data_IF_485229382277
#
_entry.id   IF_485229382277
#
_cell.length_a   1.000
_cell.length_b   1.000
_cell.length_c   1.000
_cell.angle_alpha   90.00
_cell.angle_beta   90.00
_cell.angle_gamma   90.00
#
_symmetry.space_group_name_H-M   'P 1'
#
loop_
_entity.id
_entity.type
_entity.pdbx_description
1 polymer ?
#
# COMPACT_ATOMS: atom_id res chain seq x y z
N UNK A 1 3.49 4.48 -24.73
CA UNK A 1 3.79 2.87 -24.79
C UNK A 1 4.32 2.51 -25.31
N UNK A 2 5.97 2.70 -24.84
CA UNK A 2 6.87 1.81 -25.89
C UNK A 2 6.65 0.32 -26.98
N UNK A 3 5.55 -0.32 -26.57
CA UNK A 3 5.32 -1.59 -27.30
C UNK A 3 4.81 -0.67 -27.90
N UNK A 4 3.54 -0.08 -28.18
CA UNK A 4 2.96 0.65 -29.31
C UNK A 4 3.77 1.62 -30.42
N UNK A 5 4.57 2.05 -29.76
CA UNK A 5 5.46 2.99 -30.46
C UNK A 5 6.27 2.05 -31.48
N UNK A 6 6.57 0.87 -30.94
CA UNK A 6 7.33 0.24 -32.09
C UNK A 6 6.73 -0.34 -33.17
N UNK A 7 4.83 -1.05 -32.70
CA UNK A 7 4.10 -1.48 -33.00
C UNK A 7 4.16 -0.62 -34.22
N UNK A 8 3.79 0.74 -34.65
CA UNK A 8 3.12 1.64 -35.09
C UNK A 8 4.33 2.10 -36.17
N UNK A 9 6.20 2.24 -35.79
CA UNK A 9 7.37 1.76 -36.52
C UNK A 9 7.33 0.74 -37.68
N UNK A 10 6.65 -0.19 -37.37
CA UNK A 10 7.01 -0.74 -38.84
C UNK A 10 5.88 -0.74 -40.06
N UNK A 11 6.52 -0.81 -41.30
CA UNK A 11 5.39 -0.64 -42.54
C UNK A 11 4.33 -1.17 -42.87
N UNK A 12 4.22 -2.59 -42.16
CA UNK A 12 2.60 -3.09 -42.28
C UNK A 12 1.72 -3.19 -40.87
N UNK A 13 1.94 -2.29 -39.91
CA UNK A 13 0.84 -1.59 -39.19
C UNK A 13 0.44 -0.63 -39.80
N UNK A 14 -0.80 -0.88 -39.40
CA UNK A 14 -2.17 0.30 -39.93
C UNK A 14 -2.11 1.29 -38.59
N UNK A 15 -1.23 2.41 -38.17
CA UNK A 15 -1.36 3.12 -36.93
C UNK A 15 -2.94 3.30 -36.49
N UNK A 16 -4.03 3.75 -37.21
CA UNK A 16 -5.31 3.90 -36.98
C UNK A 16 -5.80 2.51 -36.65
N UNK A 17 -5.25 1.83 -36.49
CA UNK A 17 -6.14 -0.08 -36.46
C UNK A 17 -5.86 -0.81 -35.56
N UNK A 18 -5.30 0.13 -34.34
CA UNK A 18 -4.36 -0.65 -33.15
C UNK A 18 -5.99 -1.18 -32.14
N UNK A 19 -6.00 -2.13 -31.88
CA UNK A 19 -6.64 -2.67 -30.80
C UNK A 19 -5.65 -3.36 -29.60
N UNK A 20 -6.35 -3.23 -28.66
CA UNK A 20 -5.63 -3.89 -27.21
C UNK A 20 -6.47 -4.70 -26.36
N UNK A 21 -6.58 -5.88 -26.38
CA UNK A 21 -7.31 -6.55 -25.28
C UNK A 21 -6.05 -7.45 -24.16
N UNK A 22 -6.61 -8.31 -23.40
CA UNK A 22 -5.58 -8.69 -22.43
C UNK A 22 -6.87 -9.61 -21.27
N UNK A 23 -6.51 -10.24 -20.36
CA UNK A 23 -7.24 -10.94 -19.48
C UNK A 23 -6.58 -10.56 -18.48
N UNK A 24 -7.33 -10.70 -16.87
CA UNK A 24 -6.97 -10.38 -15.59
C UNK A 24 -6.08 -9.42 -15.43
N UNK A 25 -4.88 -9.47 -15.13
CA UNK A 25 -3.48 -8.55 -15.33
C UNK A 25 -3.34 -7.67 -16.68
N UNK A 26 -3.47 -8.86 -17.93
CA UNK A 26 -3.80 -8.26 -18.68
C UNK A 26 -5.22 -7.10 -19.29
N UNK A 27 -5.94 -7.39 -18.33
CA UNK A 27 -7.65 -6.55 -18.62
C UNK A 27 -6.92 -5.27 -17.65
N UNK A 28 -6.14 -5.42 -16.33
CA UNK A 28 -6.11 -3.79 -16.47
C UNK A 28 -4.98 -3.36 -16.92
N UNK A 29 -4.41 -3.58 -17.20
CA UNK A 29 -3.40 -3.38 -18.36
C UNK A 29 -3.96 -2.49 -19.63
N UNK A 30 -4.67 -3.58 -20.20
CA UNK A 30 -5.70 -3.16 -21.18
C UNK A 30 -6.94 -1.47 -21.13
N UNK A 31 -7.21 -1.68 -19.96
CA UNK A 31 -7.91 -0.22 -19.00
C UNK A 31 -7.22 0.61 -19.08
N UNK A 32 -6.11 0.61 -18.02
CA UNK A 32 -4.95 1.73 -18.56
C UNK A 32 -4.62 2.18 -20.14
N UNK A 33 -4.18 1.47 -20.64
CA UNK A 33 -3.63 1.69 -21.69
C UNK A 33 -4.83 1.91 -22.97
N UNK A 34 -6.09 1.59 -22.54
CA UNK A 34 -7.08 2.24 -23.71
C UNK A 34 -7.91 3.34 -23.16
N UNK A 35 -7.62 4.12 -21.89
CA UNK A 35 -7.75 4.91 -21.16
C UNK A 35 -7.20 6.11 -21.34
N UNK A 36 -5.43 5.88 -21.25
CA UNK A 36 -4.52 6.89 -21.51
C UNK A 36 -3.94 6.76 -23.23
N UNK A 37 -4.24 6.22 -24.04
CA UNK A 37 -3.61 6.02 -25.47
C UNK A 37 -4.60 6.32 -26.39
N UNK A 38 -4.64 6.95 -27.19
CA UNK A 38 -5.96 8.04 -28.07
C UNK A 38 -5.43 6.99 -29.46
N UNK A 39 -4.08 6.05 -29.41
CA UNK A 39 -3.95 5.55 -30.64
C UNK A 39 -4.86 4.16 -30.57
N UNK A 40 -5.59 3.72 -29.36
CA UNK A 40 -5.81 2.42 -29.10
C UNK A 40 -7.38 2.51 -29.66
N UNK A 41 -7.83 2.40 -31.09
CA UNK A 41 -8.86 2.61 -31.95
C UNK A 41 -10.13 1.27 -31.29
N UNK A 42 -9.45 0.25 -30.59
CA UNK A 42 -10.58 -0.83 -30.45
C UNK A 42 -9.88 -1.35 -28.90
N UNK A 43 -10.73 -1.80 -28.36
CA UNK A 43 -10.49 -2.44 -26.76
C UNK A 43 -11.12 -3.42 -26.43
N UNK A 44 -10.84 -4.43 -25.42
CA UNK A 44 -11.68 -5.69 -25.19
C UNK A 44 -10.99 -5.86 -23.81
N UNK A 45 -10.78 -6.07 -22.47
CA UNK A 45 -10.01 -6.04 -21.59
C UNK A 45 -11.13 -7.15 -21.05
N UNK A 46 -10.58 -8.29 -20.43
CA UNK A 46 -11.34 -9.85 -20.04
C UNK A 46 -11.32 -9.81 -18.41
N UNK A 47 -12.18 -10.21 -17.73
CA UNK A 47 -12.11 -10.51 -16.12
C UNK A 47 -10.96 -9.73 -15.37
N UNK A 48 -11.70 -8.79 -15.06
CA UNK A 48 -10.82 -7.57 -14.72
C UNK A 48 -12.03 -6.96 -14.22
N UNK A 49 -12.35 -6.05 -15.32
CA UNK A 49 -13.70 -4.97 -15.04
C UNK A 49 -14.83 -5.22 -13.76
N UNK A 50 -14.84 -4.18 -12.77
CA UNK A 50 -15.80 -4.65 -12.05
C UNK A 50 -15.80 -2.91 -11.69
N UNK A 51 -16.66 -3.18 -10.27
CA UNK A 51 -16.54 -1.54 -9.27
C UNK A 51 -15.74 -1.85 -8.42
N UNK A 52 -15.05 -0.72 -7.71
CA UNK A 52 -13.83 -1.09 -6.20
C UNK A 52 -14.84 -1.42 -5.40
N UNK A 53 -16.17 -0.76 -5.43
CA UNK A 53 -16.77 -0.97 -4.34
C UNK A 53 -16.82 -2.50 -3.56
N UNK A 54 -17.32 -3.01 -5.33
CA UNK A 54 -17.73 -4.67 -5.33
C UNK A 54 -16.18 -5.19 -5.19
N UNK A 55 -15.24 -5.18 -5.52
CA UNK A 55 -13.99 -5.71 -5.18
C UNK A 55 -13.31 -5.22 -3.93
N UNK A 56 -13.75 -4.60 -3.20
CA UNK A 56 -13.49 -4.04 -1.49
C UNK A 56 -14.51 -4.93 -1.06
N UNK A 57 -15.81 -4.91 -1.07
CA UNK A 57 -16.53 -5.21 -0.21
C UNK A 57 -16.54 -7.30 -0.96
N UNK A 58 -15.91 -7.54 -1.40
CA UNK A 58 -15.80 -9.29 -1.62
C UNK A 58 -14.25 -10.04 -1.34
N UNK A 59 -13.25 -9.43 -2.31
CA UNK A 59 -12.18 -10.33 -2.44
C UNK A 59 -10.85 -9.13 -2.29
N UNK A 60 -11.23 -7.55 -1.73
CA UNK A 60 -10.89 -6.56 -1.42
C UNK A 60 -9.56 -6.37 -2.49
N UNK A 61 -8.76 -5.47 -2.06
CA UNK A 61 -7.58 -4.71 -2.47
C UNK A 61 -6.54 -5.79 -3.63
N UNK A 62 -6.12 -5.66 -4.76
CA UNK A 62 -5.58 -6.17 -5.39
C UNK A 62 -3.81 -6.27 -5.44
N UNK A 63 -3.60 -6.88 -6.18
CA UNK A 63 -1.96 -6.90 -6.63
C UNK A 63 -1.44 -5.24 -6.41
N UNK A 64 0.17 -5.36 -7.01
CA UNK A 64 0.45 -3.22 -7.08
C UNK A 64 -0.41 -3.26 -8.08
N UNK A 65 -0.30 -3.87 -9.19
CA UNK A 65 -0.39 -3.38 -10.89
C UNK A 65 -2.26 -2.48 -10.73
N UNK A 66 -2.46 -3.30 -9.96
CA UNK A 66 -4.23 -3.08 -9.81
C UNK A 66 -4.53 -1.78 -9.06
N UNK A 67 -3.81 -1.03 -8.06
CA UNK A 67 -3.67 0.00 -6.89
C UNK A 67 -2.82 1.16 -7.14
N UNK A 68 -3.50 2.22 -7.64
CA UNK A 68 -2.76 3.69 -8.27
C UNK A 68 -3.31 4.30 -6.89
N UNK A 69 -2.13 5.33 -6.38
CA UNK A 69 -1.84 5.93 -5.36
C UNK A 69 -3.10 6.98 -5.28
N UNK A 70 -4.17 6.98 -4.25
CA UNK A 70 -5.36 8.21 -4.23
C UNK A 70 -6.68 7.80 -5.48
N UNK A 71 -6.61 6.47 -6.12
CA UNK A 71 -7.40 6.50 -6.76
C UNK A 71 -8.64 6.27 -6.17
N UNK A 72 -9.16 6.39 -4.94
CA UNK A 72 -10.66 6.19 -4.38
C UNK A 72 -10.64 7.58 -4.15
N UNK A 73 -9.24 8.54 -3.26
CA UNK A 73 -9.43 9.66 -2.90
C UNK A 73 -10.46 10.89 -3.93
N UNK A 74 -9.35 10.45 -5.42
CA UNK A 74 -9.98 11.37 -6.83
C UNK A 74 -10.57 10.52 -6.93
N UNK A 75 -11.71 9.64 -6.72
CA UNK A 75 -13.28 9.67 -6.96
C UNK A 75 -13.17 8.57 -8.21
N UNK A 76 -12.20 8.15 -9.02
CA UNK A 76 -11.81 7.04 -10.06
C UNK A 76 -12.14 5.72 -9.38
N UNK A 77 -12.96 5.25 -10.00
CA UNK A 77 -13.70 3.71 -10.65
C UNK A 77 -13.15 3.05 -11.79
N UNK A 78 -13.47 1.36 -11.21
CA UNK A 78 -12.56 0.70 -12.89
C UNK A 78 -13.60 1.14 -13.92
N UNK A 79 -15.63 1.70 -14.14
CA UNK A 79 -16.53 2.33 -14.41
C UNK A 79 -15.50 3.32 -15.83
N UNK A 80 -15.15 4.23 -14.97
CA UNK A 80 -14.27 5.46 -15.33
C UNK A 80 -13.58 5.17 -16.58
N UNK A 81 -12.43 4.20 -16.65
CA UNK A 81 -11.40 3.69 -17.60
C UNK A 81 -12.66 3.30 -18.92
N UNK A 82 -13.91 2.71 -19.01
CA UNK A 82 -14.18 2.91 -19.79
C UNK A 82 -15.06 4.18 -20.28
N UNK A 83 -15.46 5.09 -19.23
CA UNK A 83 -16.11 6.23 -19.61
C UNK A 83 -14.71 7.51 -20.15
N UNK A 84 -14.12 7.46 -20.06
CA UNK A 84 -13.24 8.28 -20.44
C UNK A 84 -12.94 8.04 -21.87
N UNK A 85 -12.90 6.53 -22.55
CA UNK A 85 -12.74 6.16 -23.52
C UNK A 85 -14.15 6.87 -24.66
N UNK A 86 -15.05 6.80 -24.42
CA UNK A 86 -16.25 7.57 -24.98
C UNK A 86 -15.80 8.21 -25.90
N UNK A 87 -16.58 8.72 -26.89
CA UNK A 87 -17.50 6.90 -27.60
C UNK A 87 -16.07 5.62 -28.37
N UNK A 88 -15.42 5.35 -28.41
CA UNK A 88 -14.57 4.69 -28.51
C UNK A 88 -15.01 3.13 -28.39
N UNK A 89 -14.75 2.43 -29.40
CA UNK A 89 -15.47 1.06 -29.06
C UNK A 89 -14.80 0.16 -27.83
N UNK A 90 -15.50 -0.15 -26.92
CA UNK A 90 -15.09 -1.00 -26.04
C UNK A 90 -16.09 -2.26 -26.03
N UNK A 91 -15.39 -3.69 -25.87
CA UNK A 91 -15.89 -4.88 -25.37
C UNK A 91 -15.84 -5.05 -23.67
N UNK A 92 -16.63 -5.66 -22.61
CA UNK A 92 -16.28 -6.07 -21.86
C UNK A 92 -16.44 -7.40 -21.50
N UNK A 93 -15.23 -8.23 -21.11
CA UNK A 93 -15.63 -9.32 -21.61
C UNK A 93 -15.08 -9.93 -19.93
N UNK A 94 -15.87 -10.93 -19.41
CA UNK A 94 -16.22 -11.31 -18.20
C UNK A 94 -16.62 -12.86 -18.36
N UNK A 95 -16.31 -13.90 -17.27
CA UNK A 95 -16.78 -14.84 -16.62
C UNK A 95 -17.57 -15.26 -15.63
N UNK A 96 -18.65 -15.98 -15.20
CA UNK A 96 -19.52 -16.08 -14.55
C UNK A 96 -19.49 -16.18 -12.85
N UNK A 97 -18.10 -17.01 -12.95
CA UNK A 97 -17.65 -17.65 -11.79
C UNK A 97 -16.22 -17.15 -11.46
N UNK A 98 -16.00 -16.32 -12.18
CA UNK A 98 -14.84 -15.19 -11.79
C UNK A 98 -14.91 -14.72 -9.96
N UNK A 99 -13.39 -14.29 -9.99
CA UNK A 99 -13.54 -13.34 -8.52
C UNK A 99 -13.24 -12.30 -8.45
N UNK A 100 -13.49 -12.21 -9.52
CA UNK A 100 -13.89 -10.25 -10.34
C UNK A 100 -15.59 -10.30 -10.44
N UNK A 101 -16.13 -9.52 -9.49
CA UNK A 101 -17.67 -10.27 -9.08
C UNK A 101 -18.39 -8.83 -10.67
N UNK A 102 -18.89 -10.56 -10.58
CA UNK A 102 -20.12 -10.12 -12.02
C UNK A 102 -20.83 -8.95 -12.05
N UNK A 103 -21.46 -8.32 -10.94
CA UNK A 103 -22.59 -7.47 -10.33
C UNK A 103 -22.02 -6.50 -10.69
N UNK A 104 -20.64 -6.07 -10.24
CA UNK A 104 -19.90 -5.07 -10.21
C UNK A 104 -19.38 -4.71 -11.90
N UNK A 105 -18.97 -5.81 -12.90
CA UNK A 105 -18.55 -5.67 -14.26
C UNK A 105 -20.09 -5.38 -15.05
N UNK A 106 -21.25 -6.14 -14.30
CA UNK A 106 -22.73 -5.12 -15.02
C UNK A 106 -22.86 -4.02 -14.47
N UNK A 107 -22.55 -3.80 -12.82
CA UNK A 107 -23.02 -2.08 -12.78
C UNK A 107 -21.96 -1.31 -13.72
N UNK A 108 -20.45 -1.90 -14.22
CA UNK A 108 -19.73 -0.73 -14.98
C UNK A 108 -20.12 -0.78 -16.62
N UNK A 109 -20.47 -1.93 -16.98
CA UNK A 109 -21.16 -2.04 -18.44
C UNK A 109 -22.33 -0.77 -18.40
N UNK A 110 -23.53 -0.88 -17.15
CA UNK A 110 -24.17 0.01 -17.71
C UNK A 110 -23.96 1.31 -17.49
N UNK A 111 -23.28 1.94 -16.73
CA UNK A 111 -22.98 2.96 -16.33
C UNK A 111 -21.93 3.94 -17.46
N UNK A 112 -21.05 2.99 -18.46
CA UNK A 112 -20.77 2.97 -19.68
C UNK A 112 -21.82 3.90 -20.77
N UNK A 113 -22.79 2.54 -20.54
CA UNK A 113 -23.57 2.02 -21.62
C UNK A 113 -24.67 3.31 -21.68
N UNK A 114 -25.06 4.33 -20.62
CA UNK A 114 -25.42 5.20 -20.58
C UNK A 114 -24.89 6.63 -20.71
N UNK A 115 -23.87 6.72 -20.78
CA UNK A 115 -22.79 7.93 -21.28
C UNK A 115 -22.96 7.35 -23.18
N UNK A 116 -22.21 6.12 -23.29
CA UNK A 116 -22.81 6.22 -24.47
C UNK A 116 -23.48 6.03 -25.47
N UNK A 117 -24.82 6.39 -24.70
CA UNK A 117 -25.92 6.01 -25.38
C UNK A 117 -26.03 7.76 -25.25
N UNK A 118 -25.83 8.81 -24.46
CA UNK A 118 -25.78 9.91 -24.16
C UNK A 118 -24.93 10.57 -25.61
N UNK A 119 -23.78 10.24 -25.90
CA UNK A 119 -23.36 10.66 -27.05
C UNK A 119 -24.09 10.00 -28.24
N UNK A 120 -24.38 9.32 -28.56
CA UNK A 120 -25.50 8.32 -29.69
C UNK A 120 -24.73 7.38 -30.16
N UNK A 121 -23.80 6.89 -29.41
CA UNK A 121 -22.63 5.69 -29.80
C UNK A 121 -23.26 4.71 -29.03
N UNK A 122 -23.95 4.16 -28.79
CA UNK A 122 -24.46 3.05 -27.65
C UNK A 122 -23.91 1.96 -28.13
N UNK A 123 -23.72 1.61 -29.81
CA UNK A 123 -23.15 0.66 -30.12
C UNK A 123 -21.62 0.35 -29.97
N UNK A 124 -21.27 1.46 -29.67
CA UNK A 124 -19.27 1.49 -29.28
C UNK A 124 -19.09 0.58 -27.65
N UNK A 125 -20.32 0.25 -27.30
CA UNK A 125 -20.02 -0.06 -25.77
C UNK A 125 -21.02 -1.07 -25.62
N UNK A 126 -20.23 -2.80 -25.45
CA UNK A 126 -20.88 -3.94 -24.99
C UNK A 126 -20.06 -4.88 -23.72
N UNK A 127 -20.93 -5.48 -23.63
CA UNK A 127 -20.53 -7.16 -22.41
C UNK A 127 -20.62 -8.00 -23.52
N UNK A 128 -19.70 -8.97 -22.72
CA UNK A 128 -19.75 -10.52 -23.53
C UNK A 128 -20.09 -11.19 -21.90
N UNK A 129 -20.91 -12.05 -21.62
CA UNK A 129 -20.96 -13.07 -20.17
C UNK A 129 -20.75 -14.09 -20.73
N UNK A 130 -20.08 -14.90 -20.15
CA UNK A 130 -19.50 -16.34 -20.44
C UNK A 130 -19.57 -17.64 -19.34
N UNK A 131 -20.28 -18.60 -19.06
CA UNK A 131 -20.31 -19.46 -18.20
C UNK A 131 -18.45 -20.02 -18.04
N UNK A 132 -18.21 -19.55 -16.60
CA UNK A 132 -16.79 -20.40 -16.43
C UNK A 132 -16.55 -19.68 -15.22
N UNK A 133 -14.98 -19.93 -15.36
CA UNK A 133 -14.52 -19.27 -13.89
C UNK A 133 -13.55 -18.87 -14.39
N UNK A 134 -12.70 -17.64 -14.05
CA UNK A 134 -11.77 -16.45 -14.11
C UNK A 134 -10.64 -17.32 -15.78
N UNK A 135 -10.87 -16.27 -16.89
CA UNK A 135 -10.00 -16.54 -17.74
C UNK A 135 -10.90 -16.63 -19.01
N UNK A 136 -10.11 -16.51 -20.50
CA UNK A 136 -10.89 -15.88 -21.59
C UNK A 136 -11.22 -17.56 -21.83
N UNK A 137 -12.55 -18.07 -21.80
CA UNK A 137 -13.13 -18.56 -22.63
C UNK A 137 -13.16 -18.98 -24.17
N UNK A 138 -13.38 -20.25 -24.74
CA UNK A 138 -13.45 -20.06 -26.48
C UNK A 138 -14.33 -19.12 -26.73
N UNK A 139 -15.34 -19.09 -26.57
CA UNK A 139 -16.53 -17.95 -26.89
C UNK A 139 -16.61 -16.42 -26.61
N UNK A 140 -15.28 -16.36 -25.49
CA UNK A 140 -15.16 -14.61 -24.90
C UNK A 140 -14.22 -14.57 -26.04
N UNK A 141 -12.83 -15.71 -26.48
CA UNK A 141 -12.40 -15.50 -27.79
C UNK A 141 -13.08 -14.71 -28.98
N UNK A 142 -13.83 -15.72 -29.46
CA UNK A 142 -14.11 -15.62 -30.59
C UNK A 142 -14.89 -14.09 -30.45
N UNK A 143 -16.13 -14.09 -29.62
CA UNK A 143 -16.47 -12.54 -29.42
C UNK A 143 -15.58 -11.09 -29.33
N UNK A 144 -14.34 -11.34 -28.73
CA UNK A 144 -13.19 -10.35 -29.07
C UNK A 144 -12.67 -10.40 -30.26
N UNK A 145 -12.63 -11.62 -30.86
CA UNK A 145 -12.17 -11.45 -32.15
C UNK A 145 -13.33 -10.99 -33.07
N UNK A 146 -14.61 -11.00 -32.89
CA UNK A 146 -15.83 -10.54 -33.79
C UNK A 146 -15.80 -9.03 -33.29
N UNK A 147 -15.56 -8.48 -32.08
CA UNK A 147 -15.27 -6.90 -31.76
C UNK A 147 -14.36 -6.32 -32.77
N UNK A 148 -13.03 -6.85 -32.32
CA UNK A 148 -11.86 -6.04 -33.13
C UNK A 148 -12.03 -6.03 -35.10
N UNK A 149 -12.69 -7.14 -35.34
CA UNK A 149 -12.99 -7.45 -36.68
C UNK A 149 -13.86 -6.09 -37.02
N UNK A 150 -15.12 -5.79 -36.21
CA UNK A 150 -16.24 -4.85 -36.35
C UNK A 150 -15.30 -3.84 -36.30
N UNK A 151 -14.94 -3.12 -35.80
CA UNK A 151 -14.18 -2.08 -35.55
C UNK A 151 -12.76 -1.46 -36.01
N UNK A 152 -11.93 -2.61 -36.43
CA UNK A 152 -10.77 -2.40 -36.66
C UNK A 152 -10.29 -2.67 -38.70
N UNK A 153 -11.49 -3.48 -38.94
CA UNK A 153 -11.54 -4.18 -40.47
C UNK A 153 -13.08 -3.08 -40.92
N UNK A 154 -14.09 -3.01 -40.40
CA UNK A 154 -15.18 -2.69 -40.68
C UNK A 154 -16.15 -3.95 -41.30
N UNK A 155 -15.84 -5.12 -40.48
CA UNK A 155 -16.53 -6.02 -40.86
C UNK A 155 -16.87 -6.84 -39.67
N UNK A 156 -18.52 -6.64 -39.52
CA UNK A 156 -19.62 -7.21 -38.76
C UNK A 156 -20.41 -8.68 -38.74
N UNK A 157 -18.99 -9.66 -38.96
CA UNK A 157 -19.28 -10.90 -39.63
C UNK A 157 -19.20 -11.88 -38.19
N UNK A 158 -19.51 -12.79 -38.30
CA UNK A 158 -20.10 -14.37 -36.80
C UNK A 158 -18.28 -14.65 -36.90
N UNK A 159 -17.85 -14.54 -35.89
CA UNK A 159 -16.50 -15.66 -35.85
C UNK A 159 -16.88 -16.76 -35.30
N UNK A 160 -16.82 -17.64 -35.72
CA UNK A 160 -16.81 -19.06 -35.25
C UNK A 160 -15.46 -19.61 -33.87
N UNK A 161 -16.22 -20.39 -32.73
CA UNK A 161 -14.94 -20.59 -31.78
C UNK A 161 -14.12 -21.18 -32.91
N UNK A 162 -12.37 -21.52 -32.85
CA UNK A 162 -11.66 -21.97 -33.30
C UNK A 162 -10.94 -22.43 -31.93
N UNK A 163 -10.28 -23.64 -32.72
CA UNK A 163 -9.18 -24.27 -31.85
C UNK A 163 -8.09 -23.19 -32.67
N UNK A 164 -6.54 -23.02 -32.17
CA UNK A 164 -5.57 -22.44 -32.73
C UNK A 164 -4.85 -23.52 -32.10
N UNK A 165 -3.94 -23.56 -33.34
CA UNK A 165 -2.74 -24.48 -33.20
C UNK A 165 -1.71 -23.49 -32.07
N UNK A 166 -1.46 -24.18 -30.84
CA UNK A 166 -0.51 -23.63 -29.84
C UNK A 166 0.99 -24.13 -30.54
N UNK A 167 2.45 -23.22 -30.54
CA UNK A 167 3.58 -23.34 -30.80
C UNK A 167 4.31 -23.94 -29.26
N UNK A 168 5.45 -24.91 -29.39
CA UNK A 168 6.39 -24.77 -27.99
C UNK A 168 6.95 -24.07 -27.90
N UNK A 169 6.88 -23.55 -26.46
CA UNK A 169 7.24 -22.12 -25.43
C UNK A 169 8.37 -21.60 -26.32
N UNK A 170 9.37 -22.90 -26.64
CA UNK A 170 10.76 -21.93 -26.92
C UNK A 170 11.06 -21.47 -28.61
N UNK A 171 9.94 -21.58 -29.13
CA UNK A 171 9.66 -21.30 -30.24
C UNK A 171 9.41 -19.65 -30.14
N UNK A 172 8.80 -18.92 -29.08
CA UNK A 172 8.13 -17.84 -28.70
C UNK A 172 9.13 -17.09 -27.96
N UNK A 173 10.73 -17.68 -27.58
CA UNK A 173 11.46 -17.04 -26.92
C UNK A 173 12.03 -16.19 -27.96
N UNK A 174 12.70 -14.82 -26.78
CA UNK A 174 13.28 -13.97 -27.78
C UNK A 174 14.46 -13.84 -27.73
N UNK A 175 15.23 -14.44 -27.02
CA UNK A 175 16.67 -15.12 -26.35
C UNK A 175 16.78 -16.31 -26.02
N UNK A 176 18.14 -16.84 -26.03
CA UNK A 176 18.16 -18.27 -26.00
C UNK A 176 17.85 -19.36 -24.78
N UNK A 177 17.99 -18.38 -23.38
CA UNK A 177 17.22 -18.87 -22.14
C UNK A 177 15.70 -18.21 -21.89
N UNK A 178 15.18 -17.28 -22.91
CA UNK A 178 14.47 -16.57 -22.28
C UNK A 178 14.43 -15.39 -21.41
N UNK A 179 15.66 -15.35 -21.02
CA UNK A 179 16.15 -13.88 -19.83
C UNK A 179 17.23 -12.49 -20.67
N UNK A 180 16.19 -11.61 -20.44
CA UNK A 180 17.27 -10.90 -21.40
C UNK A 180 18.73 -10.17 -20.15
N UNK A 181 18.75 -10.36 -19.50
CA UNK A 181 19.34 -10.33 -18.11
C UNK A 181 21.02 -10.85 -18.48
N UNK A 182 20.31 -12.11 -18.70
CA UNK A 182 21.47 -13.30 -19.24
C UNK A 182 21.99 -13.49 -20.22
N UNK A 183 21.41 -12.82 -21.53
CA UNK A 183 21.19 -13.18 -23.09
C UNK A 183 22.00 -11.80 -23.72
N UNK A 184 22.17 -11.05 -23.07
CA UNK A 184 22.15 -8.85 -23.69
C UNK A 184 23.60 -8.34 -22.82
N UNK A 185 24.17 -8.43 -23.48
CA UNK A 185 25.24 -7.22 -22.11
C UNK A 185 24.92 -6.18 -21.79
N UNK A 186 25.10 -5.78 -20.71
CA UNK A 186 24.74 -4.52 -19.99
C UNK A 186 22.97 -3.89 -20.13
N UNK A 187 22.44 -4.97 -19.82
CA UNK A 187 20.88 -5.21 -19.84
C UNK A 187 21.35 -4.93 -18.04
N UNK A 188 19.92 -4.03 -17.57
CA UNK A 188 19.47 -3.66 -16.14
C UNK A 188 18.22 -4.24 -15.95
N UNK A 189 18.19 -4.81 -14.45
CA UNK A 189 16.90 -5.26 -13.65
C UNK A 189 16.42 -4.04 -13.27
N UNK A 190 14.81 -4.41 -12.86
CA UNK A 190 14.33 -3.01 -12.12
C UNK A 190 14.71 -3.24 -11.12
N UNK A 191 15.38 -3.67 -9.97
CA UNK A 191 16.19 -3.10 -8.95
C UNK A 191 17.39 -2.10 -9.42
N UNK A 192 18.14 -2.80 -10.72
CA UNK A 192 19.04 -1.67 -11.37
C UNK A 192 18.87 -0.29 -11.53
N UNK A 193 17.19 -0.42 -11.95
CA UNK A 193 16.83 0.71 -12.78
C UNK A 193 16.77 1.73 -11.55
N UNK A 194 15.31 1.02 -10.38
CA UNK A 194 14.87 1.69 -9.13
C UNK A 194 16.09 2.41 -8.08
N UNK A 195 17.22 1.78 -7.87
CA UNK A 195 18.59 1.83 -7.26
C UNK A 195 19.14 3.07 -8.37
N UNK A 196 19.32 3.21 -9.41
CA UNK A 196 19.36 4.79 -10.08
C UNK A 196 18.43 5.75 -10.04
N UNK A 197 17.28 5.40 -10.04
CA UNK A 197 16.49 6.31 -9.78
C UNK A 197 16.14 6.93 -7.89
N UNK A 198 16.46 5.98 -6.98
CA UNK A 198 16.82 6.47 -5.52
C UNK A 198 18.15 7.33 -5.46
N UNK A 199 19.23 7.34 -6.43
CA UNK A 199 20.49 7.79 -6.21
C UNK A 199 19.99 8.86 -6.57
N UNK A 200 18.94 9.82 -7.60
CA UNK A 200 18.69 10.37 -8.82
C UNK A 200 17.97 11.39 -7.41
N UNK A 201 16.66 10.54 -6.61
CA UNK A 201 16.13 10.73 -5.10
C UNK A 201 16.95 11.78 -4.61
N UNK A 202 18.05 11.03 -4.01
CA UNK A 202 19.20 11.20 -2.77
C UNK A 202 19.66 12.75 -2.99
N UNK A 203 19.84 12.72 -4.92
CA UNK A 203 20.76 14.31 -4.95
C UNK A 203 19.55 15.23 -4.82
N UNK A 204 18.13 15.23 -5.02
CA UNK A 204 17.50 16.34 -5.06
C UNK A 204 17.06 16.73 -3.78
N UNK A 205 16.98 15.35 -3.01
CA UNK A 205 16.63 15.71 -1.58
C UNK A 205 17.48 16.33 -0.64
N UNK A 206 19.19 16.22 -0.97
CA UNK A 206 20.08 16.45 -0.45
C UNK A 206 20.05 18.13 -0.30
N UNK A 207 19.42 18.84 -1.71
CA UNK A 207 19.28 20.02 -2.00
C UNK A 207 18.32 20.95 -1.37
N UNK A 208 17.32 19.78 -1.13
CA UNK A 208 15.41 20.15 -0.73
C UNK A 208 16.31 20.32 0.69
N UNK A 209 16.78 19.69 1.31
CA UNK A 209 17.42 19.83 2.78
C UNK A 209 18.47 20.71 2.80
N UNK A 210 18.64 21.29 1.85
CA UNK A 210 19.46 22.64 2.49
C UNK A 210 18.83 23.99 2.42
N UNK A 211 18.13 23.99 1.58
CA UNK A 211 16.96 25.12 1.23
C UNK A 211 16.13 25.33 2.62
N UNK A 212 15.97 24.19 2.56
CA UNK A 212 14.64 24.51 3.98
C UNK A 212 14.87 23.78 5.32
N UNK A 213 13.97 25.01 6.34
CA UNK A 213 14.48 24.44 7.76
C UNK A 213 14.13 23.62 8.41
N UNK A 214 14.54 23.01 9.46
CA UNK A 214 13.79 21.43 10.20
C UNK A 214 12.58 21.76 10.53
N UNK A 215 11.79 23.03 10.77
CA UNK A 215 10.32 22.86 11.17
C UNK A 215 10.03 23.01 9.56
N UNK A 216 10.17 23.46 8.54
CA UNK A 216 9.43 23.63 7.27
C UNK A 216 9.48 21.98 6.57
N UNK A 217 10.47 21.22 6.98
CA UNK A 217 10.99 19.50 6.47
C UNK A 217 9.89 18.62 7.16
N UNK A 218 10.00 19.03 8.78
CA UNK A 218 8.48 18.12 9.47
C UNK A 218 7.09 18.69 9.02
N UNK A 219 7.05 19.77 8.81
CA UNK A 219 5.98 19.87 7.86
C UNK A 219 5.34 19.53 6.32
N UNK A 220 6.63 19.16 5.71
CA UNK A 220 6.14 18.41 4.26
C UNK A 220 6.01 17.01 4.72
N UNK A 221 6.59 16.54 5.44
CA UNK A 221 6.68 14.94 6.08
C UNK A 221 5.67 15.00 6.90
N UNK A 222 4.89 15.51 7.35
CA UNK A 222 3.15 15.23 8.00
C UNK A 222 2.38 15.35 7.06
N UNK A 223 2.97 16.62 6.40
CA UNK A 223 1.81 16.56 4.61
C UNK A 223 1.49 15.33 4.28
N UNK A 224 3.10 14.88 4.09
CA UNK A 224 3.33 13.50 2.88
C UNK A 224 2.74 12.25 3.93
N UNK A 225 2.56 12.14 4.94
CA UNK A 225 2.34 11.27 6.23
C UNK A 225 0.80 11.44 6.00
N UNK A 226 0.03 12.25 6.13
CA UNK A 226 -1.19 12.73 6.19
C UNK A 226 -1.89 12.74 7.95
N UNK A 227 -0.84 13.16 8.52
CA UNK A 227 -1.17 12.88 9.71
C UNK A 227 -1.21 14.51 10.49
N UNK A 228 -2.60 14.40 10.86
CA UNK A 228 -3.38 15.81 11.57
C UNK A 228 -2.20 16.54 12.36
N UNK A 229 -1.87 18.22 13.01
CA UNK A 229 -1.87 18.59 13.34
C UNK A 229 -1.71 18.05 15.15
N UNK A 230 -0.99 18.56 16.01
CA UNK A 230 -1.67 17.97 17.59
C UNK A 230 -2.91 19.06 18.32
N UNK A 231 -3.01 19.87 17.71
CA UNK A 231 -4.11 20.61 17.96
C UNK A 231 -5.34 20.41 17.26
N UNK A 232 -5.45 19.00 15.70
CA UNK A 232 -6.31 18.68 15.62
C UNK A 232 -6.99 17.34 16.01
N UNK A 233 -6.12 16.99 17.03
CA UNK A 233 -6.20 15.64 17.23
C UNK A 233 -6.42 15.54 19.20
N UNK A 234 -7.89 15.16 19.15
CA UNK A 234 -7.91 15.15 20.79
C UNK A 234 -7.25 13.63 21.51
N UNK A 235 -7.01 13.17 22.64
CA UNK A 235 -6.75 12.10 23.41
C UNK A 235 -7.46 11.02 23.11
N UNK A 236 -7.13 10.44 23.26
CA UNK A 236 -7.93 9.28 22.91
C UNK A 236 -8.31 8.39 24.33
N UNK A 237 -9.76 8.05 24.04
CA UNK A 237 -10.66 7.82 25.13
C UNK A 237 -9.92 6.63 25.96
N UNK A 238 -9.75 6.30 26.64
CA UNK A 238 -9.40 4.53 27.59
C UNK A 238 -10.14 4.08 28.10
N UNK A 239 -9.90 3.12 28.07
CA UNK A 239 -11.18 1.85 28.77
C UNK A 239 -10.27 0.73 29.31
N UNK A 240 -10.54 0.53 30.63
CA UNK A 240 -9.95 -1.12 31.68
C UNK A 240 -10.92 -1.67 31.18
N UNK A 241 -10.69 -2.91 30.25
CA UNK A 241 -11.28 -4.18 30.80
C UNK A 241 -10.81 -4.98 31.10
N UNK A 242 -9.81 -5.19 31.99
CA UNK A 242 -9.65 -6.11 32.80
C UNK A 242 -8.04 -6.51 33.13
N UNK A 243 -8.15 -7.24 34.50
CA UNK A 243 -6.52 -6.97 35.17
C UNK A 243 -6.19 -8.32 35.10
N UNK A 244 -4.84 -8.34 35.18
CA UNK A 244 -4.09 -10.06 35.54
C UNK A 244 -2.64 -9.88 36.34
N UNK A 245 -3.35 -10.01 37.83
CA UNK A 245 -2.74 -10.15 39.03
C UNK A 245 -1.29 -11.28 38.52
N UNK A 246 -0.18 -10.57 38.85
CA UNK A 246 0.82 -11.55 38.96
C UNK A 246 1.91 -11.75 40.21
N UNK A 247 2.81 -12.16 40.88
CA UNK A 247 3.44 -12.15 42.16
C UNK A 247 3.74 -10.72 42.65
N UNK A 248 4.70 -10.32 41.84
CA UNK A 248 4.95 -9.09 41.65
C UNK A 248 4.59 -7.72 41.12
N UNK A 249 3.98 -8.17 40.13
CA UNK A 249 3.43 -6.89 39.26
C UNK A 249 2.19 -7.36 38.72
N UNK A 250 1.36 -6.09 38.33
CA UNK A 250 -0.02 -6.36 37.42
C UNK A 250 0.05 -5.93 36.08
N UNK A 251 -1.22 -6.42 35.34
CA UNK A 251 -1.11 -6.33 34.15
C UNK A 251 -2.55 -5.51 33.76
N UNK A 252 -3.21 -4.03 33.46
CA UNK A 252 -4.32 -4.12 32.86
C UNK A 252 -4.36 -3.95 31.36
N UNK A 253 -5.39 -4.81 31.33
CA UNK A 253 -6.23 -4.60 29.20
C UNK A 253 -6.55 -3.39 29.32
N UNK A 254 -6.19 -3.05 28.61
CA UNK A 254 -7.00 -1.49 27.82
C UNK A 254 -7.21 -1.50 26.40
N UNK A 255 -8.56 -0.70 25.99
CA UNK A 255 -8.63 -0.39 24.54
C UNK A 255 -8.88 1.42 24.84
N UNK A 256 -7.72 1.62 23.80
CA UNK A 256 -7.58 2.83 23.25
C UNK A 256 -8.80 3.29 22.34
N UNK A 257 -9.45 4.53 22.49
CA UNK A 257 -10.63 4.83 21.21
C UNK A 257 -9.86 5.75 20.99
N UNK A 258 -9.44 6.32 19.81
CA UNK A 258 -8.81 7.77 19.19
C UNK A 258 -10.19 8.47 18.45
N UNK A 259 -9.50 9.28 18.32
CA UNK A 259 -10.66 10.73 17.58
C UNK A 259 -11.05 10.28 16.40
N UNK A 260 -9.84 9.93 15.45
CA UNK A 260 -10.12 9.60 14.31
C UNK A 260 -11.03 7.81 14.18
N UNK A 261 -11.77 7.54 14.93
CA UNK A 261 -12.01 6.34 15.52
C UNK A 261 -11.50 4.40 15.55
N UNK A 262 -10.26 5.41 15.42
CA UNK A 262 -9.31 3.66 15.75
C UNK A 262 -9.35 3.27 16.80
N UNK A 263 -9.14 1.59 16.81
CA UNK A 263 -9.23 0.99 18.12
C UNK A 263 -7.90 0.40 18.58
N UNK A 264 -7.45 0.47 19.47
CA UNK A 264 -5.95 0.05 19.81
C UNK A 264 -6.18 -0.57 21.06
N UNK A 265 -5.94 -1.68 21.11
CA UNK A 265 -5.87 -3.01 21.65
C UNK A 265 -4.70 -2.46 22.68
N UNK A 266 -4.04 -2.28 23.98
CA UNK A 266 -3.30 -2.25 24.90
C UNK A 266 -3.37 -2.64 26.23
N UNK A 267 -1.67 -3.05 26.79
CA UNK A 267 -1.61 -3.99 27.84
C UNK A 267 -0.50 -2.33 29.07
N UNK A 268 -0.97 -2.10 30.15
CA UNK A 268 -0.19 -1.51 30.80
C UNK A 268 0.39 -2.18 32.09
N UNK A 269 1.87 -3.04 32.03
CA UNK A 269 2.27 -3.79 33.08
C UNK A 269 2.68 -2.65 33.81
N UNK A 270 2.30 -3.27 35.06
CA UNK A 270 3.20 -2.05 36.24
C UNK A 270 3.83 -2.94 37.71
N UNK A 271 4.92 -2.54 37.77
CA UNK A 271 5.67 -2.72 39.13
C UNK A 271 5.31 -2.66 40.20
N UNK A 272 6.25 -2.97 41.05
CA UNK A 272 5.38 -2.36 42.42
C UNK A 272 6.30 -0.97 43.14
N UNK A 273 5.31 -0.29 42.95
CA UNK A 273 5.80 0.80 43.72
C UNK A 273 6.39 1.82 42.00
N UNK A 274 5.54 1.74 41.28
CA UNK A 274 6.33 2.47 40.08
C UNK A 274 7.04 3.87 40.36
N UNK A 275 7.75 4.61 39.56
CA UNK A 275 8.26 5.76 39.27
C UNK A 275 7.48 6.49 38.21
N UNK A 276 7.73 7.34 38.38
CA UNK A 276 6.76 8.22 37.55
C UNK A 276 7.18 8.27 35.96
N UNK A 277 8.33 8.34 35.75
CA UNK A 277 8.56 7.76 34.00
C UNK A 277 7.58 6.44 34.05
N UNK A 278 7.58 6.55 32.52
CA UNK A 278 6.77 5.94 32.00
C UNK A 278 6.97 5.53 30.47
N UNK A 279 7.13 4.47 30.01
CA UNK A 279 7.43 3.48 28.39
C UNK A 279 6.29 3.15 27.34
N UNK A 280 6.51 3.71 26.12
CA UNK A 280 5.65 3.22 25.46
C UNK A 280 7.08 2.85 24.42
N UNK A 281 6.29 0.88 24.27
CA UNK A 281 6.62 -0.03 24.09
C UNK A 281 5.83 -0.35 22.44
N UNK A 282 6.77 -0.23 21.45
CA UNK A 282 6.02 -0.45 19.87
C UNK A 282 6.99 -1.74 19.69
N UNK A 283 6.33 -2.84 19.09
CA UNK A 283 6.90 -3.85 18.45
C UNK A 283 6.36 -4.38 17.14
N UNK A 284 6.98 -5.42 16.50
CA UNK A 284 6.36 -5.68 15.27
C UNK A 284 5.77 -6.98 14.93
N UNK A 285 5.30 -7.56 16.70
CA UNK A 285 4.24 -8.12 17.39
C UNK A 285 3.17 -7.85 17.91
N UNK A 286 3.63 -6.63 18.09
CA UNK A 286 2.09 -5.90 18.98
C UNK A 286 2.57 -5.63 20.27
N UNK A 287 1.46 -5.85 20.79
CA UNK A 287 1.20 -6.02 22.34
C UNK A 287 1.79 -6.48 22.99
N UNK A 288 2.22 -7.85 22.61
CA UNK A 288 2.80 -8.56 22.90
C UNK A 288 4.29 -9.20 22.65
N UNK A 289 4.71 -8.29 22.22
CA UNK A 289 6.09 -8.46 21.80
C UNK A 289 6.62 -8.21 23.18
N UNK A 290 8.22 -9.42 23.36
CA UNK A 290 9.29 -8.64 24.01
C UNK A 290 7.98 -9.22 25.85
N UNK A 291 7.36 -9.57 25.70
CA UNK A 291 6.62 -9.54 27.05
C UNK A 291 6.95 -11.28 27.73
N UNK A 292 7.37 -11.64 27.48
CA UNK A 292 8.26 -12.48 28.49
C UNK A 292 8.96 -12.19 29.20
N UNK A 293 8.99 -13.84 30.03
CA UNK A 293 9.79 -13.73 31.57
C UNK A 293 11.20 -13.67 31.40
N UNK A 294 12.20 -13.20 32.10
CA UNK A 294 13.37 -11.77 31.56
C UNK A 294 13.56 -11.53 29.99
N UNK A 295 12.57 -10.60 29.34
CA UNK A 295 12.78 -10.24 27.91
C UNK A 295 13.02 -9.04 28.37
N UNK A 296 12.52 -7.83 27.96
CA UNK A 296 13.38 -6.77 27.71
C UNK A 296 12.20 -5.84 28.16
N UNK A 297 11.33 -6.02 28.41
CA UNK A 297 9.91 -5.06 29.19
C UNK A 297 9.98 -5.44 30.45
N UNK A 298 10.05 -7.10 30.91
CA UNK A 298 10.49 -7.17 32.09
C UNK A 298 11.72 -6.75 33.21
N UNK A 299 12.75 -6.33 31.83
CA UNK A 299 13.33 -5.41 32.73
C UNK A 299 13.20 -4.33 32.79
N UNK A 300 12.46 -3.36 31.98
CA UNK A 300 12.04 -2.39 32.64
C UNK A 300 11.19 -2.38 33.22
N UNK A 301 10.24 -2.96 34.18
CA UNK A 301 9.69 -3.44 35.00
C UNK A 301 10.66 -3.61 36.50
N UNK A 302 11.52 -4.25 36.09
CA UNK A 302 12.45 -4.79 37.18
C UNK A 302 12.90 -3.49 37.71
N UNK A 303 13.82 -1.82 36.83
CA UNK A 303 13.95 -0.95 37.46
C UNK A 303 13.40 -0.58 37.79
N UNK A 304 11.47 -0.70 37.54
CA UNK A 304 10.31 0.32 37.94
C UNK A 304 9.69 1.30 37.31
N UNK A 305 10.43 0.40 35.96
CA UNK A 305 9.25 1.53 34.77
C UNK A 305 8.11 1.32 34.60
N UNK A 306 6.39 1.84 34.49
CA UNK A 306 5.46 1.56 33.81
C UNK A 306 5.66 1.17 32.40
N UNK A 307 5.17 -0.02 31.73
CA UNK A 307 5.65 -0.32 30.50
C UNK A 307 4.25 -0.37 29.89
N UNK A 308 3.54 0.48 28.83
CA UNK A 308 2.52 0.69 27.69
C UNK A 308 3.05 0.14 26.85
N UNK A 309 1.84 -1.24 26.26
CA UNK A 309 2.73 -1.72 25.14
C UNK A 309 1.23 -1.45 23.96
N UNK A 310 0.70 -1.44 22.51
CA UNK A 310 -0.17 -1.28 22.17
C UNK A 310 -0.19 -2.30 20.83
N UNK A 311 -0.95 -2.78 20.27
CA UNK A 311 -1.51 -2.97 18.39
C UNK A 311 -1.62 -1.55 17.70
N UNK A 312 -1.07 -1.46 17.01
CA UNK A 312 -1.02 -0.27 15.99
C UNK A 312 -2.42 -1.19 14.94
N UNK A 313 -2.73 -0.28 14.21
CA UNK A 313 -4.23 -1.02 13.75
C UNK A 313 -3.12 -1.79 12.40
N UNK A 314 -4.02 -2.75 12.19
CA UNK A 314 -4.00 -4.05 11.08
C UNK A 314 -2.83 -4.51 11.94
N UNK A 315 -2.65 -4.70 13.11
CA UNK A 315 -1.84 -5.20 14.18
C UNK A 315 -2.12 -6.30 15.45
N UNK A 316 -1.50 -7.54 15.68
CA UNK A 316 -2.19 -7.73 16.70
C UNK A 316 -3.62 -8.31 16.29
N UNK A 317 -4.37 -8.03 17.48
CA UNK A 317 -5.86 -8.40 16.97
C UNK A 317 -6.76 -7.39 16.47
N UNK A 318 -6.13 -6.28 15.99
CA UNK A 318 -6.54 -6.22 14.55
C UNK A 318 -5.89 -6.28 13.19
N UNK A 319 -5.19 -7.43 13.30
CA UNK A 319 -4.37 -8.37 12.29
C UNK A 319 -5.24 -8.78 11.18
N UNK A 320 -5.19 -8.38 9.92
CA UNK A 320 -5.74 -9.54 9.00
C UNK A 320 -5.41 -10.88 9.21
N UNK A 321 -6.35 -11.74 8.60
CA UNK A 321 -6.19 -13.36 9.21
C UNK A 321 -5.05 -13.86 7.92
N UNK A 322 -4.80 -13.56 6.89
CA UNK A 322 -3.79 -13.64 5.86
C UNK A 322 -2.75 -12.51 5.85
N UNK A 323 -1.51 -13.08 6.74
CA UNK A 323 -0.50 -12.10 6.13
C UNK A 323 0.74 -12.85 5.63
N UNK A 324 1.29 -12.25 4.46
CA UNK A 324 1.97 -12.73 3.45
C UNK A 324 3.47 -12.42 4.17
N UNK A 325 4.10 -13.64 3.66
CA UNK A 325 6.15 -13.76 4.53
C UNK A 325 6.30 -12.81 3.74
N UNK A 326 6.42 -11.74 2.80
CA UNK A 326 7.19 -10.89 1.82
C UNK A 326 6.28 -9.73 2.52
N UNK A 327 4.59 -9.35 2.37
CA UNK A 327 4.53 -8.32 2.54
C UNK A 327 3.60 -8.14 3.31
N UNK A 328 3.28 -8.71 4.45
CA UNK A 328 2.90 -8.62 5.93
C UNK A 328 1.32 -8.51 5.79
N UNK A 329 0.91 -7.57 5.96
CA UNK A 329 -0.86 -6.97 5.45
C UNK A 329 -0.52 -5.99 4.39
N UNK A 330 -0.50 -6.57 3.88
CA UNK A 330 -0.74 -5.73 2.09
C UNK A 330 -2.20 -5.53 1.92
N UNK A 331 -3.20 -6.15 2.45
CA UNK A 331 -4.46 -5.51 2.13
C UNK A 331 -4.89 -4.37 2.68
N UNK A 332 -4.03 -4.07 3.81
CA UNK A 332 -4.33 -2.75 4.81
C UNK A 332 -3.58 -1.57 4.32
N UNK A 333 -2.51 -2.05 3.71
CA UNK A 333 -1.79 -1.08 2.77
C UNK A 333 -2.42 -0.95 1.45
N UNK A 334 -2.87 -1.40 0.64
CA UNK A 334 -3.89 -0.81 -0.42
C UNK A 334 -5.05 -0.19 -0.37
N UNK A 335 -5.37 -0.45 0.84
CA UNK A 335 -6.81 0.62 1.16
C UNK A 335 -6.36 1.67 1.25
N UNK A 336 -5.25 1.62 2.12
CA UNK A 336 -4.96 3.04 2.70
C UNK A 336 -4.33 4.07 1.69
N UNK A 337 -3.20 3.01 0.87
CA UNK A 337 -3.12 3.77 -1.05
C UNK A 337 -4.07 4.15 -1.61
N UNK A 338 -4.73 3.17 -1.93
CA UNK A 338 -6.11 3.75 -2.53
C UNK A 338 -6.70 5.32 -2.35
N UNK A 339 -6.65 4.81 -1.06
CA UNK A 339 -7.38 6.47 -0.43
C UNK A 339 -6.53 7.33 -0.48
N UNK A 340 -5.37 7.48 -0.79
CA UNK A 340 -4.18 8.66 -0.61
C UNK A 340 -3.20 8.69 0.26
N UNK A 341 -3.52 8.02 1.59
CA UNK A 341 -3.23 7.89 3.11
C UNK A 341 -2.18 6.86 3.09
N UNK A 342 -0.79 6.69 3.53
CA UNK A 342 0.12 6.04 4.03
C UNK A 342 -0.48 5.19 5.12
N UNK A 343 -0.47 3.75 5.10
CA UNK A 343 -0.40 3.31 6.38
C UNK A 343 0.26 3.46 7.27
N UNK A 344 1.46 3.52 7.07
CA UNK A 344 2.53 4.14 8.27
C UNK A 344 2.11 5.39 8.91
N UNK A 345 1.63 6.57 8.35
CA UNK A 345 0.99 8.12 8.74
C UNK A 345 0.06 7.63 9.27
N UNK A 346 -1.02 6.54 9.24
CA UNK A 346 -2.40 6.35 10.37
C UNK A 346 -1.65 5.56 11.41
N UNK A 347 -0.45 4.60 11.37
CA UNK A 347 -0.01 4.41 12.49
C UNK A 347 1.04 5.12 13.68
N UNK A 348 1.59 6.18 12.40
CA UNK A 348 1.90 7.38 13.86
C UNK A 348 1.16 8.09 14.38
N UNK A 349 -0.30 7.94 13.62
CA UNK A 349 -1.12 9.15 14.70
C UNK A 349 -1.76 7.91 15.59
N UNK A 350 -1.64 6.82 15.78
CA UNK A 350 -1.55 5.36 17.07
C UNK A 350 -1.11 6.16 17.77
N UNK A 351 0.76 5.79 17.34
CA UNK A 351 1.85 5.87 18.43
C UNK A 351 1.69 7.13 19.30
N UNK A 352 1.14 8.55 18.26
CA UNK A 352 1.43 9.75 18.64
C UNK A 352 0.05 9.53 20.31
N UNK A 353 -1.08 8.73 19.73
CA UNK A 353 -2.04 9.10 20.91
C UNK A 353 -1.87 7.91 22.39
N UNK A 354 -1.14 7.21 21.41
CA UNK A 354 -0.60 5.88 22.73
C UNK A 354 0.21 6.98 23.87
N UNK A 355 0.92 7.93 22.87
CA UNK A 355 1.99 8.51 24.02
C UNK A 355 1.74 9.64 24.46
N UNK A 356 0.36 10.05 24.10
CA UNK A 356 -0.54 11.52 24.96
C UNK A 356 -1.02 10.36 26.06
N UNK A 357 -1.57 9.50 25.88
CA UNK A 357 -2.61 8.33 26.95
C UNK A 357 -1.42 7.48 28.25
N UNK A 358 0.11 7.67 27.71
CA UNK A 358 1.22 7.48 28.47
C UNK A 358 1.34 8.84 29.43
N UNK A 359 1.57 9.91 28.49
CA UNK A 359 2.09 11.36 29.26
C UNK A 359 1.28 11.45 30.39
N UNK A 360 -0.20 11.06 29.92
CA UNK A 360 -1.24 11.88 31.25
C UNK A 360 -2.32 10.32 31.70
N UNK A 361 -1.32 9.22 32.01
CA UNK A 361 -1.68 8.12 32.89
C UNK A 361 -2.07 8.43 33.66
N UNK A 362 -2.77 8.47 34.51
CA UNK A 362 -3.34 8.82 36.17
C UNK A 362 -2.52 9.86 36.43
N UNK A 363 -3.03 11.08 35.59
CA UNK A 363 -2.23 11.80 35.96
C UNK A 363 -3.10 13.39 35.22
N UNK A 364 -2.93 14.46 35.94
CA UNK A 364 -3.68 15.94 35.31
C UNK A 364 -2.78 16.26 34.39
N UNK A 365 -3.11 17.00 33.17
CA UNK A 365 -3.01 17.58 32.23
C UNK A 365 -1.96 18.80 32.27
N UNK A 366 -2.09 18.97 33.29
CA UNK A 366 -0.60 20.20 33.62
C UNK A 366 0.34 19.22 34.42
N UNK A 367 0.55 18.13 34.14
CA UNK A 367 1.75 17.23 34.98
C UNK A 367 2.06 16.06 34.04
N UNK A 368 2.22 16.28 33.32
CA UNK A 368 2.61 15.05 32.52
C UNK A 368 3.94 14.60 32.90
N UNK A 369 3.66 13.13 32.53
CA UNK A 369 4.79 11.81 32.45
C UNK A 369 5.87 12.03 32.05
N UNK A 370 7.51 12.14 31.91
CA UNK A 370 8.13 11.58 31.44
C UNK A 370 8.02 10.45 30.47
N UNK A 371 8.24 10.95 29.35
CA UNK A 371 7.92 9.48 28.23
C UNK A 371 9.12 8.41 27.30
N UNK A 372 9.65 7.16 27.82
CA UNK A 372 10.30 7.04 27.04
C UNK A 372 9.98 6.21 25.71
N UNK A 373 9.98 6.13 24.65
CA UNK A 373 9.56 5.66 23.28
C UNK A 373 10.69 4.73 23.14
N UNK A 374 10.30 3.13 22.92
CA UNK A 374 10.55 2.01 22.63
C UNK A 374 10.14 1.43 20.78
N UNK A 375 10.98 1.74 19.88
CA UNK A 375 10.67 0.54 18.91
C UNK A 375 11.34 -0.19 18.48
N UNK A 376 10.98 -1.13 18.06
CA UNK A 376 11.63 -2.71 17.84
C UNK A 376 11.27 -3.08 16.58
N UNK A 377 12.43 -3.23 15.62
CA UNK A 377 11.63 -3.95 13.79
C UNK A 377 10.88 -2.94 13.10
N UNK A 378 10.21 -2.99 12.18
CA UNK A 378 9.15 -2.16 11.62
C UNK A 378 8.50 -1.28 12.39
N UNK A 379 7.80 -1.56 13.69
CA UNK A 379 7.76 -0.64 14.41
C UNK A 379 8.25 0.40 14.95
N UNK A 380 9.67 0.32 14.58
CA UNK A 380 10.55 1.15 15.05
C UNK A 380 10.59 2.27 14.21
N UNK A 381 10.39 2.01 13.10
CA UNK A 381 10.16 3.03 11.39
C UNK A 381 8.47 4.08 12.10
N UNK A 382 7.48 3.37 12.90
CA UNK A 382 6.57 4.54 13.24
C UNK A 382 7.22 5.11 14.57
N UNK A 383 7.44 4.80 15.25
CA UNK A 383 8.36 5.27 16.90
C UNK A 383 9.11 6.72 16.32
N UNK A 384 10.13 6.26 14.82
CA UNK A 384 10.95 7.19 14.95
C UNK A 384 10.34 8.83 14.05
N UNK A 385 9.27 8.11 12.82
CA UNK A 385 8.03 9.28 12.69
C UNK A 385 7.26 9.69 13.42
N UNK A 386 7.10 9.46 14.56
CA UNK A 386 6.12 9.56 15.65
C UNK A 386 7.23 10.96 17.04
N UNK A 387 8.31 10.42 16.70
CA UNK A 387 9.25 11.28 17.33
C UNK A 387 9.98 12.50 16.61
N UNK A 388 9.88 12.40 15.24
CA UNK A 388 10.34 13.01 14.57
C UNK A 388 9.56 14.30 14.26
N UNK A 389 8.00 13.77 14.59
CA UNK A 389 7.02 14.95 13.89
C UNK A 389 6.52 15.62 15.34
N UNK A 390 6.80 14.90 16.82
CA UNK A 390 6.62 15.42 18.01
C UNK A 390 7.80 15.26 18.98
N UNK A 391 8.63 15.99 18.75
CA UNK A 391 10.02 15.49 19.48
C UNK A 391 9.55 15.96 20.97
N UNK A 392 8.83 16.82 21.29
CA UNK A 392 8.97 17.44 22.93
C UNK A 392 8.37 16.47 23.75
N UNK A 393 6.93 15.68 22.88
CA UNK A 393 6.74 14.78 23.78
C UNK A 393 7.64 13.41 24.25
N UNK A 394 8.58 13.64 23.61
CA UNK A 394 9.53 12.01 24.20
C UNK A 394 10.48 12.36 24.71
N UNK A 395 11.09 12.15 26.16
CA UNK A 395 12.24 12.38 26.78
C UNK A 395 13.83 11.49 26.37
N UNK A 396 13.14 10.05 25.76
CA UNK A 396 13.93 9.48 25.01
C UNK A 396 13.21 8.99 23.95
N UNK A 397 14.31 8.17 23.09
CA UNK A 397 13.59 7.19 22.00
C UNK A 397 14.73 6.49 22.17
N UNK A 398 14.37 4.31 21.74
CA UNK A 398 15.69 3.83 21.84
C UNK A 398 14.92 2.83 20.38
N UNK A 399 15.51 2.70 19.46
CA UNK A 399 14.98 2.04 18.26
C UNK A 399 16.19 0.55 18.37
N UNK A 400 15.44 -0.20 18.11
CA UNK A 400 15.80 -1.91 18.19
C UNK A 400 15.97 -2.64 16.77
N UNK A 401 17.20 -3.16 16.23
CA UNK A 401 16.66 -3.90 15.17
C UNK A 401 15.73 -2.76 13.71
N UNK A 402 15.75 -1.82 13.82
CA UNK A 402 15.49 -0.94 13.02
C UNK A 402 15.78 -0.40 11.47
N UNK A 403 15.44 -0.74 10.57
CA UNK A 403 16.07 -0.45 9.30
C UNK A 403 16.67 0.70 9.14
N UNK A 404 18.35 0.96 8.78
CA UNK A 404 18.53 2.20 9.28
C UNK A 404 18.15 3.23 8.18
N UNK A 405 18.08 3.08 6.72
CA UNK A 405 17.42 3.64 5.40
C UNK A 405 16.89 3.08 4.85
N UNK A 406 16.02 3.64 4.03
CA UNK A 406 15.08 3.22 2.88
C UNK A 406 15.66 2.77 1.71
N UNK A 407 16.94 3.58 1.24
CA UNK A 407 17.98 3.15 -0.33
C UNK A 407 18.41 1.60 -0.26
N UNK A 408 18.78 1.21 1.22
CA UNK A 408 19.05 0.02 1.58
C UNK A 408 18.16 -0.94 0.87
N UNK A 409 17.16 -1.31 1.27
CA UNK A 409 15.71 -1.77 1.10
C UNK A 409 15.88 -1.88 -0.11
N UNK A 410 15.56 -0.34 -0.74
CA UNK A 410 15.42 -0.18 -2.57
C UNK A 410 16.40 -1.21 -3.25
N UNK A 411 17.41 -1.21 -2.90
CA UNK A 411 18.16 -2.10 -3.44
C UNK A 411 18.55 -3.76 -3.34
N UNK A 412 17.50 -4.20 -2.24
CA UNK A 412 17.53 -5.61 -2.28
C UNK A 412 16.31 -5.80 -3.04
N UNK A 413 16.76 -7.66 -3.33
CA UNK A 413 16.20 -8.24 -4.76
C UNK A 413 14.59 -8.66 -3.74
N UNK A 414 14.95 -8.72 -2.12
CA UNK A 414 13.64 -9.35 -1.76
C UNK A 414 13.23 -8.49 -0.56
N UNK A 415 12.54 -7.02 -0.40
CA UNK A 415 12.56 -6.72 0.79
C UNK A 415 11.19 -6.77 1.67
N UNK A 416 11.55 -8.19 1.95
CA UNK A 416 10.42 -8.55 2.72
C UNK A 416 10.17 -7.26 3.96
N UNK A 417 8.94 -7.82 4.71
CA UNK A 417 8.55 -6.72 5.69
C UNK A 417 8.26 -5.59 5.79
N UNK A 418 8.78 -4.57 4.85
CA UNK A 418 8.54 -3.12 4.12
C UNK A 418 7.62 -2.87 4.14
N UNK A 419 6.68 -3.06 2.99
CA UNK A 419 5.48 -2.99 2.64
C UNK A 419 4.88 -1.70 3.28
N UNK A 420 4.14 -2.13 4.33
CA UNK A 420 3.10 -1.68 5.41
C UNK A 420 4.04 -0.11 5.72
N UNK A 421 5.43 -0.32 5.60
CA UNK A 421 6.10 1.09 6.27
C UNK A 421 6.65 2.17 4.90
N UNK A 422 6.16 1.81 3.88
CA UNK A 422 6.38 2.65 2.46
C UNK A 422 5.13 3.93 2.67
N UNK A 423 6.04 4.83 2.08
CA UNK A 423 5.49 6.06 1.97
C UNK A 423 5.31 6.64 0.55
N UNK A 424 3.87 6.82 -0.33
CA UNK A 424 4.18 7.54 -1.73
C UNK A 424 4.98 8.43 -1.87
N UNK A 425 5.95 8.71 -2.68
CA UNK A 425 6.64 9.53 -2.20
C UNK A 425 8.12 10.29 -1.83
N UNK A 426 7.92 9.18 -0.32
CA UNK A 426 8.66 9.17 0.16
C UNK A 426 10.33 10.09 0.08
N UNK A 427 11.27 9.11 -0.71
CA UNK A 427 12.55 9.67 -0.81
C UNK A 427 12.93 10.70 -1.68
N UNK A 428 11.67 11.23 -2.35
CA UNK A 428 11.63 12.74 -3.04
C UNK A 428 11.91 13.81 -2.14
N UNK A 429 11.66 13.89 -0.64
CA UNK A 429 11.34 14.56 0.14
C UNK A 429 12.25 14.06 1.79
N UNK A 430 12.29 12.65 2.29
CA UNK A 430 13.29 12.78 2.95
C UNK A 430 13.70 11.09 3.19
N UNK A 431 14.79 10.18 3.98
CA UNK A 431 15.09 9.44 4.24
C UNK A 431 14.94 9.14 5.74
N UNK A 432 14.71 7.67 6.29
CA UNK A 432 14.98 7.33 7.21
C UNK A 432 16.16 8.21 8.56
N UNK A 433 17.14 8.29 7.65
CA UNK A 433 18.29 8.98 8.71
C UNK A 433 18.14 10.50 8.51
N UNK A 434 16.94 11.04 7.70
CA UNK A 434 17.08 12.63 7.40
C UNK A 434 15.65 13.05 8.95
N UNK A 435 14.77 11.98 9.33
CA UNK A 435 13.91 11.79 10.52
C UNK A 435 14.91 12.34 11.60
N UNK A 436 16.04 11.45 11.98
CA UNK A 436 16.89 11.66 12.99
C UNK A 436 17.69 12.19 13.30
N UNK A 437 17.33 13.69 12.38
CA UNK A 437 18.16 15.35 12.28
C UNK A 437 17.16 15.76 12.91
N UNK A 438 15.49 15.29 13.42
CA UNK A 438 14.69 15.84 13.41
C UNK A 438 14.41 15.65 14.82
N UNK A 439 15.11 15.23 15.42
CA UNK A 439 15.47 14.92 17.08
C UNK A 439 16.41 15.14 17.23
N UNK A 440 16.32 15.26 19.00
CA UNK A 440 17.55 15.71 19.70
C UNK A 440 18.95 14.32 19.64
N UNK A 441 19.33 15.06 19.11
CA UNK A 441 20.73 13.53 18.84
C UNK A 441 21.45 12.77 20.36
N UNK A 442 20.85 13.69 21.64
CA UNK A 442 21.00 13.06 22.97
C UNK A 442 19.72 12.41 23.52
N UNK A 443 18.50 12.08 22.89
CA UNK A 443 17.33 11.41 22.77
C UNK A 443 17.37 10.31 22.22
N UNK A 444 18.17 10.05 21.14
CA UNK A 444 17.87 9.17 20.21
C UNK A 444 19.33 8.08 20.34
N UNK A 445 18.47 6.85 20.81
CA UNK A 445 19.42 5.83 20.83
C UNK A 445 19.28 4.36 19.79
N UNK A 446 20.05 3.91 19.10
CA UNK A 446 19.83 2.55 18.13
C UNK A 446 20.75 1.27 18.58
N UNK A 447 19.56 0.26 19.07
CA UNK A 447 20.47 -0.94 19.42
C UNK A 447 20.27 -2.07 18.58
N UNK A 448 20.84 -2.81 18.29
CA UNK A 448 21.19 -3.72 17.98
C UNK A 448 21.35 -5.20 18.60
N UNK A 449 20.35 -5.78 18.25
CA UNK A 449 20.53 -7.83 19.31
C UNK A 449 21.40 -7.99 18.07
N UNK A 450 22.71 -8.75 18.95
CA UNK A 450 23.57 -9.61 18.37
C UNK A 450 22.56 -10.52 18.07
N UNK A 451 22.64 -10.76 17.00
CA UNK A 451 21.92 -12.32 16.45
C UNK A 451 20.72 -12.19 15.60
N UNK A 452 21.68 -11.70 14.47
CA UNK A 452 20.91 -11.54 12.75
C UNK A 452 21.86 -11.02 11.49
#
# INVERSE_FOLDING_TARGET
>A
MLAIDYLVSRPEIDAKRIGFTGCSGGGTLTSYVMALDDRVACAAPACYLTTFRRLIETIGPQDAEQNIFGQLEFGMDHPDYVIMRAPRPTLISLTTDDFFDIRGSWENFRQAKRIYGRLGRPECVDLVEIEGKHGVQPQNLATITHWMKRWLLGRDEHVTIAELATRPAAELLCTKSGQVLTSLPNERSVFDLNAVYEQQLTQQRTELWKEHSQDEMRTKIRQLLRVREPSEVKPPNARDIGRLKRDSYHIDKIVLETDAGATLAGLTLHPPGPSDAAYLYLHDDGKIGDIEAGGPITQLMDDGHVVITVDLRGQGETASDKRDPLLTDWKSYYLAYLLGKPLLGLRVEDALAAADFVAYYEKDRDDPREVHLVGVGQAGIVALHAAALQPELFTSVTLRDVPKDWPSIVRQTVPSGNLANSVHGALAVYDLTDLVRLIDREKIRFEHTKDN
#
